data_IF_761027414044
#
_entry.id   IF_761027414044
#
_cell.length_a   1.000
_cell.length_b   1.000
_cell.length_c   1.000
_cell.angle_alpha   90.00
_cell.angle_beta   90.00
_cell.angle_gamma   90.00
#
_symmetry.space_group_name_H-M   'P 1'
#
loop_
_entity.id
_entity.type
_entity.pdbx_description
1 polymer ?
#
# COMPACT_ATOMS: atom_id res chain seq x y z
N UNK A 1 -13.68 33.14 37.52
CA UNK A 1 -12.71 32.59 36.51
C UNK A 1 -13.49 31.76 35.51
N UNK A 2 -13.41 31.22 34.22
CA UNK A 2 -13.83 30.42 33.42
C UNK A 2 -12.54 30.09 32.90
N UNK A 3 -12.32 28.42 33.52
CA UNK A 3 -11.26 27.26 32.59
C UNK A 3 -11.53 27.00 31.52
N UNK A 4 -10.49 27.70 30.92
CA UNK A 4 -10.18 27.35 29.48
C UNK A 4 -9.93 26.23 29.00
N UNK A 5 -10.73 25.06 28.83
CA UNK A 5 -10.45 24.02 28.20
C UNK A 5 -9.87 23.76 27.17
N UNK A 6 -8.26 23.43 27.46
CA UNK A 6 -7.51 22.68 25.76
C UNK A 6 -8.21 21.89 25.12
N UNK A 7 -8.32 22.27 24.22
CA UNK A 7 -8.48 21.55 22.28
C UNK A 7 -6.92 21.01 22.08
N UNK A 8 -6.77 19.81 22.41
CA UNK A 8 -5.79 19.44 21.25
C UNK A 8 -5.92 19.36 20.30
N UNK A 9 -5.66 20.17 19.95
CA UNK A 9 -5.44 20.25 18.33
C UNK A 9 -4.88 18.86 17.72
N UNK A 10 -5.74 17.93 17.02
CA UNK A 10 -5.25 17.15 16.29
C UNK A 10 -4.06 17.06 15.27
N UNK A 11 -3.06 17.00 15.50
CA UNK A 11 -1.90 17.23 14.55
C UNK A 11 -2.39 16.27 13.24
N UNK A 12 -2.53 17.25 12.43
CA UNK A 12 -2.35 16.47 10.84
C UNK A 12 -0.88 16.35 10.67
N UNK A 13 -0.32 15.06 10.02
CA UNK A 13 0.92 14.46 9.87
C UNK A 13 1.42 15.65 8.51
N UNK A 14 2.18 16.65 9.05
CA UNK A 14 2.12 17.48 8.37
C UNK A 14 2.69 17.39 6.93
N UNK A 15 3.47 16.51 6.51
CA UNK A 15 3.71 16.33 4.85
C UNK A 15 2.46 15.31 3.84
N UNK A 16 1.36 14.89 4.66
CA UNK A 16 0.13 14.05 3.28
C UNK A 16 -0.44 15.25 2.30
N UNK A 17 -0.29 14.58 1.09
CA UNK A 17 -0.71 15.29 0.26
C UNK A 17 -2.03 14.99 -0.59
N UNK A 18 -2.63 13.56 0.07
CA UNK A 18 -3.66 13.47 -0.37
C UNK A 18 -3.48 12.60 -2.11
N UNK A 19 -2.28 12.15 -1.97
CA UNK A 19 -2.09 11.95 -3.38
C UNK A 19 -1.89 10.11 -3.70
N UNK A 20 -2.19 9.49 -4.95
CA UNK A 20 -1.60 8.60 -5.29
C UNK A 20 -0.80 8.76 -6.12
N UNK A 21 0.52 8.17 -6.07
CA UNK A 21 1.89 8.26 -6.71
C UNK A 21 1.62 7.05 -7.69
N UNK A 22 1.31 6.62 -8.87
CA UNK A 22 1.74 5.55 -9.78
C UNK A 22 3.07 5.53 -10.32
N UNK A 23 3.87 4.36 -10.25
CA UNK A 23 4.81 4.14 -10.89
C UNK A 23 4.45 2.64 -11.89
N UNK A 24 4.32 3.29 -12.87
CA UNK A 24 4.37 1.81 -14.28
C UNK A 24 5.14 1.11 -14.30
N UNK A 25 6.60 1.22 -14.39
CA UNK A 25 7.89 0.94 -14.42
C UNK A 25 8.35 1.59 -15.58
N UNK A 26 8.07 2.84 -15.64
CA UNK A 26 9.21 3.56 -16.53
C UNK A 26 9.51 4.56 -15.76
N UNK A 27 10.45 5.71 -16.19
CA UNK A 27 11.28 6.57 -15.84
C UNK A 27 10.21 7.70 -15.23
N UNK A 28 8.63 7.55 -15.63
CA UNK A 28 8.22 9.15 -15.06
C UNK A 28 7.06 8.17 -14.17
N UNK A 29 6.66 8.98 -12.97
CA UNK A 29 5.95 8.90 -12.16
C UNK A 29 4.41 9.40 -11.97
N UNK A 30 3.30 8.89 -12.01
CA UNK A 30 2.15 10.04 -12.45
C UNK A 30 1.35 10.15 -10.50
N UNK A 31 0.61 11.60 -10.50
CA UNK A 31 0.49 12.08 -9.19
C UNK A 31 -0.87 12.02 -9.61
N UNK A 32 -1.96 11.03 -9.01
CA UNK A 32 -3.14 11.03 -9.14
C UNK A 32 -3.77 12.05 -7.74
N UNK A 33 -5.38 12.76 -7.75
CA UNK A 33 -5.88 13.53 -6.37
C UNK A 33 -6.83 12.29 -6.48
N UNK A 34 -7.79 12.22 -5.65
CA UNK A 34 -8.98 11.24 -5.53
C UNK A 34 -9.74 12.38 -6.87
N UNK A 35 -9.89 13.13 -7.26
CA UNK A 35 -11.03 13.11 -8.38
C UNK A 35 -11.06 13.29 -10.20
N UNK A 36 -9.13 12.90 -9.78
CA UNK A 36 -8.67 12.41 -10.94
C UNK A 36 -8.69 10.61 -10.82
N UNK A 37 -8.52 10.19 -9.78
CA UNK A 37 -8.07 8.72 -9.67
C UNK A 37 -8.70 7.70 -10.60
N UNK A 38 -9.79 7.84 -11.02
CA UNK A 38 -10.81 6.86 -11.57
C UNK A 38 -10.09 6.46 -12.93
N UNK A 39 -10.10 8.01 -13.13
CA UNK A 39 -10.31 8.65 -14.77
C UNK A 39 -9.05 8.47 -15.25
N UNK A 40 -8.04 9.10 -14.69
CA UNK A 40 -6.76 8.93 -15.07
C UNK A 40 -6.18 7.51 -15.35
N UNK A 41 -6.25 6.77 -14.12
CA UNK A 41 -5.80 5.59 -13.95
C UNK A 41 -6.11 4.52 -14.88
N UNK A 42 -7.72 4.76 -15.76
CA UNK A 42 -7.67 3.37 -16.44
C UNK A 42 -7.89 3.64 -17.85
N UNK A 43 -6.52 4.69 -18.00
CA UNK A 43 -5.70 4.90 -19.33
C UNK A 43 -4.32 3.89 -19.23
N UNK A 44 -4.17 3.28 -18.09
CA UNK A 44 -2.82 2.64 -18.04
C UNK A 44 -3.31 1.38 -18.84
N UNK A 45 -2.58 0.92 -19.34
CA UNK A 45 -2.78 -0.71 -19.68
C UNK A 45 -2.62 -1.50 -18.93
N UNK A 46 -3.49 -2.91 -18.32
CA UNK A 46 -3.37 -3.05 -17.59
C UNK A 46 -4.65 -2.64 -16.16
N UNK A 47 -4.87 -1.83 -16.09
CA UNK A 47 -5.72 -1.07 -15.01
C UNK A 47 -7.36 -1.33 -15.50
N UNK A 48 -7.72 -2.38 -15.44
CA UNK A 48 -8.92 -2.76 -16.38
C UNK A 48 -9.57 -4.32 -15.70
N UNK A 49 -10.70 -4.48 -15.79
CA UNK A 49 -11.11 -5.34 -15.11
C UNK A 49 -10.72 -6.80 -15.87
N UNK A 50 -10.07 -6.35 -16.60
CA UNK A 50 -9.22 -8.26 -17.16
C UNK A 50 -8.29 -8.30 -16.49
N UNK A 51 -7.68 -7.59 -16.26
CA UNK A 51 -6.18 -7.27 -15.05
C UNK A 51 -6.52 -8.00 -14.17
N UNK A 52 -7.24 -9.23 -13.66
CA UNK A 52 -7.73 -10.14 -12.97
C UNK A 52 -6.45 -10.58 -11.89
N UNK A 53 -6.97 -10.26 -10.31
CA UNK A 53 -5.73 -10.80 -9.64
C UNK A 53 -5.82 -11.80 -8.77
N UNK A 54 -4.95 -12.61 -8.76
CA UNK A 54 -4.41 -14.35 -8.91
C UNK A 54 -3.98 -14.60 -7.11
N UNK A 55 -2.53 -13.12 -6.71
CA UNK A 55 -2.56 -14.14 -5.45
C UNK A 55 -2.33 -12.50 -4.92
N UNK A 56 -2.00 -12.66 -3.27
CA UNK A 56 -1.70 -11.17 -2.23
C UNK A 56 -0.82 -12.07 -1.41
N UNK A 57 0.11 -10.92 -1.19
CA UNK A 57 0.78 -10.79 -0.20
C UNK A 57 1.13 -9.77 0.90
N UNK A 58 0.96 -10.24 2.09
CA UNK A 58 1.16 -8.60 3.43
C UNK A 58 3.08 -8.86 3.45
N UNK A 59 3.64 -8.17 3.36
CA UNK A 59 5.13 -7.97 3.73
C UNK A 59 5.10 -6.71 4.75
N UNK A 60 5.85 -6.89 5.31
CA UNK A 60 6.95 -6.26 6.57
C UNK A 60 8.54 -6.05 6.13
N UNK A 61 8.87 -4.93 6.72
CA UNK A 61 9.98 -4.48 6.50
C UNK A 61 10.72 -3.30 7.88
N UNK A 62 11.98 -3.58 7.84
CA UNK A 62 12.25 -2.48 8.94
C UNK A 62 12.04 -0.52 8.32
N UNK A 63 11.58 -0.24 9.65
CA UNK A 63 11.66 1.46 9.13
C UNK A 63 12.76 1.77 8.71
N UNK A 64 14.03 1.67 9.46
CA UNK A 64 15.66 2.34 9.34
C UNK A 64 16.40 1.17 9.05
N UNK A 65 17.15 1.35 8.17
CA UNK A 65 18.21 0.14 7.82
C UNK A 65 19.10 -0.29 9.60
N UNK A 66 19.49 -1.42 9.61
CA UNK A 66 20.13 -2.04 10.57
C UNK A 66 18.91 -2.07 11.92
N UNK A 67 17.63 -1.90 11.95
CA UNK A 67 16.73 -2.56 12.63
C UNK A 67 17.41 -3.91 13.20
N UNK A 68 17.38 -4.45 14.55
CA UNK A 68 17.00 -5.55 14.76
C UNK A 68 16.06 -6.40 14.62
N UNK A 69 15.10 -5.88 15.36
CA UNK A 69 13.75 -6.20 15.12
C UNK A 69 12.34 -5.65 14.44
N UNK A 70 11.40 -6.93 13.91
CA UNK A 70 10.82 -5.68 13.17
C UNK A 70 9.29 -6.08 13.75
N UNK A 71 8.77 -6.62 15.22
CA UNK A 71 7.87 -7.05 16.02
C UNK A 71 6.77 -5.49 16.11
N UNK A 72 7.27 -4.44 16.65
CA UNK A 72 6.55 -3.46 16.59
C UNK A 72 6.62 -2.29 15.57
N UNK A 73 8.10 -1.71 15.40
CA UNK A 73 8.35 -0.78 14.53
C UNK A 73 9.00 -1.21 13.33
N UNK A 74 7.73 -1.49 12.26
CA UNK A 74 7.79 -2.20 10.93
C UNK A 74 6.55 -1.02 10.06
N UNK A 75 7.30 -1.00 8.53
CA UNK A 75 6.46 -0.55 7.37
C UNK A 75 6.16 -1.99 6.75
N UNK A 76 4.68 -1.78 7.10
CA UNK A 76 3.71 -2.95 5.77
C UNK A 76 3.42 -2.26 4.63
N UNK A 77 3.66 -3.10 3.80
CA UNK A 77 3.11 -2.80 2.04
C UNK A 77 2.15 -4.33 1.43
N UNK A 78 1.18 -4.41 0.72
CA UNK A 78 0.88 -5.05 0.01
C UNK A 78 1.77 -5.74 -1.69
N UNK A 79 2.00 -6.89 -1.89
CA UNK A 79 1.76 -7.29 -3.20
C UNK A 79 1.15 -7.85 -4.02
N UNK A 80 0.33 -7.76 -4.95
CA UNK A 80 -0.51 -8.42 -5.87
C UNK A 80 0.30 -8.86 -6.78
N UNK A 81 -0.32 -9.93 -7.36
CA UNK A 81 0.06 -10.95 -8.58
C UNK A 81 -1.21 -10.60 -9.45
N UNK A 82 -1.13 -9.96 -10.38
CA UNK A 82 -1.90 -10.47 -11.61
C UNK A 82 -2.01 -11.23 -12.54
N UNK A 83 -2.95 -11.31 -13.69
CA UNK A 83 -2.44 -11.67 -14.84
C UNK A 83 -1.25 -11.37 -15.53
N UNK A 84 -1.11 -10.51 -15.83
CA UNK A 84 0.34 -9.97 -16.64
C UNK A 84 1.31 -8.97 -15.51
N UNK A 85 1.36 -8.62 -14.51
CA UNK A 85 2.33 -7.78 -13.93
C UNK A 85 2.34 -8.27 -11.98
N UNK A 86 3.74 -7.62 -11.64
CA UNK A 86 3.33 -7.54 -10.16
C UNK A 86 3.19 -5.78 -9.60
N UNK A 87 2.19 -5.93 -8.64
CA UNK A 87 2.00 -4.59 -7.98
C UNK A 87 2.52 -4.80 -6.61
N UNK A 88 2.74 -3.25 -6.17
CA UNK A 88 2.68 -3.08 -4.47
C UNK A 88 2.34 -1.75 -4.35
N UNK A 89 1.70 -2.29 -3.31
CA UNK A 89 0.94 -0.57 -2.74
C UNK A 89 1.20 -0.63 -1.21
N UNK A 90 1.91 1.07 -1.09
CA UNK A 90 1.96 1.38 0.37
C UNK A 90 1.91 2.57 0.49
N UNK A 91 1.53 2.74 2.13
CA UNK A 91 1.67 4.27 2.73
C UNK A 91 2.18 4.79 3.15
N UNK A 92 2.76 6.02 2.49
CA UNK A 92 4.48 6.63 2.89
C UNK A 92 3.58 7.90 3.90
N UNK A 93 4.47 8.90 4.34
CA UNK A 93 3.93 10.18 5.18
C UNK A 93 3.57 10.86 4.34
N UNK A 94 2.99 10.82 3.16
CA UNK A 94 3.18 12.22 1.86
C UNK A 94 2.28 11.48 0.89
N UNK A 95 1.99 10.00 1.15
CA UNK A 95 1.42 9.69 -0.46
C UNK A 95 1.03 7.84 -0.40
N UNK A 96 0.23 7.95 -0.97
CA UNK A 96 -0.16 6.24 -1.54
C UNK A 96 1.27 6.07 -1.99
N UNK A 97 1.93 5.29 -2.56
CA UNK A 97 2.37 4.77 -3.47
C UNK A 97 2.05 3.76 -4.07
N UNK A 98 1.95 3.33 -5.90
CA UNK A 98 1.15 1.96 -6.42
C UNK A 98 2.69 1.80 -7.30
N UNK A 99 2.69 0.66 -7.58
CA UNK A 99 4.05 0.48 -8.72
C UNK A 99 3.85 -0.55 -9.34
N UNK A 100 4.12 -0.47 -10.14
CA UNK A 100 4.20 -2.22 -10.70
C UNK A 100 5.57 -2.97 -12.20
N UNK A 101 5.90 -4.22 -11.97
CA UNK A 101 7.15 -4.54 -12.28
C UNK A 101 6.47 -5.80 -13.11
N UNK A 102 7.08 -6.26 -14.46
CA UNK A 102 6.87 -7.94 -14.46
C UNK A 102 7.21 -8.56 -13.27
N UNK A 103 8.66 -8.52 -12.61
CA UNK A 103 9.43 -9.28 -11.85
C UNK A 103 8.64 -9.08 -10.22
N UNK A 104 8.21 -10.14 -9.94
CA UNK A 104 8.16 -9.97 -8.12
C UNK A 104 8.87 -9.46 -7.33
N UNK A 105 10.50 -9.87 -7.61
CA UNK A 105 11.44 -8.67 -7.01
C UNK A 105 11.76 -7.53 -6.51
N UNK A 106 10.97 -7.11 -8.09
CA UNK A 106 11.67 -5.66 -8.09
C UNK A 106 10.33 -5.07 -7.49
N UNK A 107 9.15 -5.56 -7.43
CA UNK A 107 8.33 -4.83 -6.82
C UNK A 107 7.79 -5.48 -5.33
N UNK A 108 8.67 -6.77 -4.80
CA UNK A 108 8.69 -6.77 -3.53
C UNK A 108 10.29 -6.28 -2.20
N UNK A 109 11.10 -5.99 -3.24
CA UNK A 109 12.38 -5.75 -2.66
C UNK A 109 12.82 -3.84 -3.06
N UNK A 110 11.95 -3.52 -3.73
CA UNK A 110 12.64 -2.34 -4.05
C UNK A 110 11.28 -1.04 -4.35
N UNK A 111 11.06 -0.08 -3.92
CA UNK A 111 10.58 0.99 -3.98
C UNK A 111 10.78 2.07 -4.81
N UNK A 112 10.28 2.11 -5.46
CA UNK A 112 10.32 3.93 -6.33
C UNK A 112 12.47 3.50 -6.93
N UNK A 113 12.48 2.33 -7.09
CA UNK A 113 13.51 1.87 -7.17
C UNK A 113 14.90 1.46 -6.43
N UNK A 114 14.61 2.07 -5.09
CA UNK A 114 15.58 2.35 -4.39
C UNK A 114 15.24 0.35 -3.41
N UNK A 115 16.40 -0.25 -3.05
CA UNK A 115 16.18 -1.30 -2.13
C UNK A 115 15.16 -0.85 -1.11
N UNK A 116 14.39 -1.97 -0.68
CA UNK A 116 13.92 -1.52 0.51
C UNK A 116 15.06 -1.91 1.71
N UNK A 117 14.41 -1.40 3.18
CA UNK A 117 15.41 -2.12 4.31
C UNK A 117 15.23 -3.26 4.12
N UNK A 118 15.95 -4.27 4.57
CA UNK A 118 16.27 -5.66 4.82
C UNK A 118 16.34 -6.27 6.51
N UNK A 119 15.90 -7.29 6.71
CA UNK A 119 14.97 -8.07 5.65
C UNK A 119 13.68 -7.40 5.75
N UNK A 120 13.20 -7.88 4.21
CA UNK A 120 11.88 -8.05 3.78
C UNK A 120 11.43 -9.26 4.23
N UNK A 121 10.50 -9.78 4.98
CA UNK A 121 9.71 -10.89 5.61
C UNK A 121 7.62 -11.03 4.95
N UNK A 122 8.05 -11.74 4.73
CA UNK A 122 6.26 -11.91 4.41
C UNK A 122 5.43 -12.30 5.95
N UNK A 123 4.22 -11.84 5.85
CA UNK A 123 3.03 -11.94 7.22
C UNK A 123 2.30 -13.36 6.68
N UNK A 124 1.46 -13.06 5.99
CA UNK A 124 0.65 -13.45 4.99
C UNK A 124 0.54 -13.40 3.74
N UNK A 125 0.00 -14.41 3.25
CA UNK A 125 -0.71 -14.44 1.44
C UNK A 125 -1.54 -15.28 1.60
N UNK A 126 -1.69 -15.19 0.66
CA UNK A 126 -3.79 -16.17 0.10
C UNK A 126 -3.50 -15.86 -1.89
N UNK A 127 -4.78 -16.77 -2.02
CA UNK A 127 -5.31 -16.34 -3.65
C UNK A 127 -6.01 -14.89 -3.08
N UNK A 128 -6.10 -14.11 -4.74
CA UNK A 128 -7.00 -12.65 -4.65
C UNK A 128 -8.18 -13.18 -5.59
N UNK A 129 -9.14 -12.29 -4.98
CA UNK A 129 -10.10 -11.87 -6.06
C UNK A 129 -9.94 -10.29 -6.22
N UNK A 130 -10.97 -10.27 -7.93
CA UNK A 130 -11.28 -8.95 -8.14
C UNK A 130 -10.34 -8.80 -9.47
N UNK A 131 -10.41 -7.74 -9.74
CA UNK A 131 -9.20 -6.53 -10.74
C UNK A 131 -8.30 -5.80 -10.14
N UNK A 132 -7.81 -5.02 -11.18
CA UNK A 132 -6.60 -3.60 -10.91
C UNK A 132 -8.06 -2.76 -10.50
N UNK A 133 -8.85 -2.83 -11.54
CA UNK A 133 -9.76 -2.14 -11.57
C UNK A 133 -10.55 -2.02 -10.27
N UNK A 134 -10.73 -3.22 -9.24
CA UNK A 134 -11.88 -3.26 -8.41
C UNK A 134 -10.88 -2.50 -7.30
N UNK A 135 -9.34 -2.82 -7.10
CA UNK A 135 -8.99 -1.87 -6.71
C UNK A 135 -8.31 -0.45 -6.89
N UNK A 136 -8.51 -0.26 -7.54
CA UNK A 136 -8.57 1.70 -7.88
C UNK A 136 -9.55 2.13 -7.39
N UNK A 137 -11.20 1.20 -7.76
CA UNK A 137 -12.56 1.80 -7.40
C UNK A 137 -12.35 1.46 -5.57
N UNK A 138 -11.60 0.46 -5.39
CA UNK A 138 -11.92 -0.09 -3.34
C UNK A 138 -10.95 1.81 -3.05
N UNK A 139 -9.79 2.01 -3.64
CA UNK A 139 -9.01 3.09 -2.97
C UNK A 139 -9.94 4.78 -3.35
N UNK A 140 -10.67 4.70 -4.15
CA UNK A 140 -11.57 5.81 -4.42
C UNK A 140 -13.04 5.95 -3.61
N UNK A 141 -13.47 4.59 -3.52
CA UNK A 141 -14.81 4.46 -3.08
C UNK A 141 -14.78 4.62 -1.23
N UNK A 142 -13.55 4.48 -1.11
CA UNK A 142 -12.70 4.16 0.43
C UNK A 142 -12.33 5.73 1.23
N UNK A 143 -12.25 6.69 0.45
CA UNK A 143 -11.38 7.72 0.11
C UNK A 143 -10.56 7.75 1.08
N UNK A 144 -9.45 6.65 0.36
CA UNK A 144 -7.89 6.05 1.14
C UNK A 144 -6.73 7.14 0.96
N UNK A 145 -7.50 8.25 -0.31
CA UNK A 145 -6.00 9.27 -0.44
C UNK A 145 -6.63 10.58 0.64
N UNK A 146 -7.61 10.40 1.26
CA UNK A 146 -7.99 11.84 2.41
C UNK A 146 -7.59 11.09 3.59
N UNK A 147 -8.09 9.94 3.94
CA UNK A 147 -7.37 9.45 5.19
C UNK A 147 -5.77 9.86 5.33
N UNK A 148 -5.42 11.02 5.91
CA UNK A 148 -4.60 11.56 6.54
C UNK A 148 -3.66 10.77 7.10
N UNK A 149 -2.01 10.47 7.18
CA UNK A 149 -1.27 9.38 7.55
C UNK A 149 -1.42 10.45 9.31
N UNK A 150 -1.98 9.17 10.15
CA UNK A 150 -1.88 9.41 11.75
C UNK A 150 -0.84 7.96 12.11
N UNK A 151 0.44 8.60 12.66
CA UNK A 151 0.95 7.74 13.64
C UNK A 151 0.65 6.31 13.94
N UNK A 152 -0.52 6.79 14.87
CA UNK A 152 -1.33 5.98 15.88
C UNK A 152 -2.50 5.25 14.82
N UNK A 153 -2.74 5.81 14.20
CA UNK A 153 -4.33 5.71 13.21
C UNK A 153 -3.96 5.92 11.77
N UNK A 154 -4.43 5.24 11.22
CA UNK A 154 -4.50 5.41 9.23
C UNK A 154 -2.85 5.18 9.18
N UNK A 155 -2.04 4.18 9.48
CA UNK A 155 -0.82 4.13 8.45
C UNK A 155 -0.74 3.12 7.80
N UNK A 156 0.87 3.01 7.40
CA UNK A 156 1.00 1.82 6.40
C UNK A 156 0.57 0.79 6.72
N UNK A 157 0.29 0.26 8.05
CA UNK A 157 0.06 -1.17 8.76
C UNK A 157 -1.54 -1.28 8.13
N UNK A 158 -2.07 -0.09 8.11
CA UNK A 158 -3.91 0.07 8.93
C UNK A 158 -4.56 -0.02 6.52
N UNK A 159 -3.46 0.88 5.48
CA UNK A 159 -3.69 0.42 4.62
C UNK A 159 -3.35 -0.85 3.99
N UNK A 160 -2.16 -1.60 4.38
CA UNK A 160 -2.18 -2.55 4.11
C UNK A 160 -2.66 -3.63 4.52
N UNK A 161 -3.03 -3.77 5.34
CA UNK A 161 -4.35 -4.97 6.24
C UNK A 161 -6.13 -4.31 5.55
N UNK A 162 -6.32 -3.24 5.41
CA UNK A 162 -7.66 -3.29 4.56
C UNK A 162 -7.47 -3.53 2.87
N UNK A 163 -6.17 -3.44 2.26
CA UNK A 163 -6.33 -3.73 0.89
C UNK A 163 -5.89 -4.82 1.38
N UNK A 164 -5.23 -6.41 1.94
CA UNK A 164 -5.37 -7.48 1.78
C UNK A 164 -6.70 -7.96 2.31
N UNK A 165 -7.26 -7.79 3.73
CA UNK A 165 -8.41 -8.00 4.01
C UNK A 165 -9.84 -8.06 2.60
N UNK A 166 -9.74 -7.24 1.93
CA UNK A 166 -10.65 -6.83 0.76
C UNK A 166 -10.54 -7.96 -0.40
N UNK A 167 -9.43 -7.97 -0.84
CA UNK A 167 -8.90 -8.76 -1.81
C UNK A 167 -7.89 -10.31 -1.57
N UNK A 168 -7.97 -10.77 -0.38
CA UNK A 168 -7.90 -11.90 -0.28
C UNK A 168 -9.17 -12.97 -0.42
N UNK A 169 -8.93 -13.87 -1.11
CA UNK A 169 -9.91 -15.47 -0.29
C UNK A 169 -9.61 -16.25 0.29
N UNK A 170 -10.84 -15.58 1.44
CA UNK A 170 -10.05 -15.92 3.24
C UNK A 170 -9.71 -17.65 3.33
N UNK A 171 -10.37 -18.23 2.85
CA UNK A 171 -10.34 -19.65 2.56
C UNK A 171 -9.07 -20.43 2.24
N UNK A 172 -8.22 -19.47 1.51
CA UNK A 172 -6.81 -19.55 0.79
C UNK A 172 -5.49 -19.05 1.78
N UNK A 173 -5.67 -18.16 3.15
CA UNK A 173 -5.30 -17.71 3.81
C UNK A 173 -3.73 -18.53 4.28
N UNK A 174 -2.85 -18.36 4.01
CA UNK A 174 -1.77 -18.86 4.88
C UNK A 174 -0.63 -17.80 5.29
N UNK A 175 -0.08 -18.32 6.70
CA UNK A 175 0.42 -17.83 7.37
C UNK A 175 2.07 -18.27 7.53
N UNK A 176 3.36 -16.96 7.39
CA UNK A 176 4.32 -17.18 7.70
C UNK A 176 4.88 -16.89 8.60
N UNK A 177 5.30 -18.34 9.18
CA UNK A 177 5.71 -18.14 10.71
C UNK A 177 7.28 -18.17 10.55
N UNK A 178 7.86 -16.69 10.33
CA UNK A 178 9.22 -16.49 10.59
C UNK A 178 9.70 -15.75 12.10
N UNK A 179 9.76 -16.78 13.05
CA UNK A 179 10.82 -16.88 13.55
C UNK A 179 12.20 -16.48 13.14
N UNK A 180 12.42 -15.51 13.36
CA UNK A 180 13.79 -14.59 14.39
C UNK A 180 13.82 -13.18 13.87
#
# INVERSE_FOLDING_TARGET
>A
MPRKRSSRKRIKGGGWKEELVFEPGISTSFYLTQGSLIEEMSEFNGIDEFEELQKIWLYKRPLKKGQLTQFILNHQFVVIRSKHWYWSIEKHCDKILLQRNKSCIMVREYEEGILRNTPVVEIKHGGSKGSMQDLIKFLYRKDELKKAYHWMEDNCKDLANRVFNEFVVESSVGRSWHIW
#
